data_IF_575523735543
#
_entry.id   IF_575523735543
#
_cell.length_a   1.000
_cell.length_b   1.000
_cell.length_c   1.000
_cell.angle_alpha   90.00
_cell.angle_beta   90.00
_cell.angle_gamma   90.00
#
_symmetry.space_group_name_H-M   'P 1'
#
loop_
_entity.id
_entity.type
_entity.pdbx_description
1 polymer ?
#
# COMPACT_ATOMS: atom_id res chain seq x y z
N UNK A 1 8.16 35.35 1.90
CA UNK A 1 6.72 34.49 1.66
C UNK A 1 5.34 34.33 2.64
N UNK A 2 5.76 34.16 3.79
CA UNK A 2 4.63 33.72 4.44
C UNK A 2 3.77 35.18 4.76
N UNK A 3 4.70 36.40 5.22
CA UNK A 3 4.35 37.35 5.18
C UNK A 3 2.81 37.97 4.72
N UNK A 4 3.67 37.86 3.50
CA UNK A 4 2.88 38.22 2.16
C UNK A 4 1.63 37.44 1.66
N UNK A 5 1.75 36.13 2.32
CA UNK A 5 0.41 34.88 1.56
C UNK A 5 -0.01 34.78 3.02
N UNK A 6 0.14 34.09 3.89
CA UNK A 6 -0.46 33.39 4.98
C UNK A 6 -0.05 33.49 6.70
N UNK A 7 0.97 34.29 7.08
CA UNK A 7 0.96 34.68 8.01
C UNK A 7 0.09 35.33 8.96
N UNK A 8 0.30 35.07 9.99
CA UNK A 8 -1.04 36.03 11.16
C UNK A 8 -0.63 37.39 11.03
N UNK A 9 0.05 38.35 10.39
CA UNK A 9 -0.09 39.40 9.73
C UNK A 9 -0.12 40.02 8.18
N UNK A 10 -0.28 39.05 7.47
CA UNK A 10 -0.62 38.85 6.13
C UNK A 10 -1.94 40.13 5.96
N UNK A 11 -1.69 40.79 4.70
CA UNK A 11 -2.68 41.68 4.52
C UNK A 11 -4.29 41.17 4.01
N UNK A 12 -5.62 41.27 4.37
CA UNK A 12 -6.88 41.14 4.04
C UNK A 12 -6.66 39.82 3.37
N UNK A 13 -6.24 40.90 2.16
CA UNK A 13 -6.58 40.42 0.64
C UNK A 13 -5.85 39.30 0.11
N UNK A 14 -4.66 38.86 0.75
CA UNK A 14 -4.10 37.65 0.96
C UNK A 14 -4.56 36.48 1.24
N UNK A 15 -5.17 36.90 2.43
CA UNK A 15 -5.93 35.31 2.96
C UNK A 15 -7.42 35.09 2.02
N UNK A 16 -7.86 36.46 1.60
CA UNK A 16 -9.07 35.80 0.85
C UNK A 16 -8.66 35.86 -0.77
N UNK A 17 -7.46 35.58 -1.67
CA UNK A 17 -7.00 35.35 -2.49
C UNK A 17 -6.48 34.42 -3.34
N UNK A 18 -7.11 33.71 -4.38
CA UNK A 18 -7.00 32.50 -4.64
C UNK A 18 -5.71 31.93 -4.86
N UNK A 19 -5.05 30.64 -4.51
CA UNK A 19 -3.98 29.91 -4.32
C UNK A 19 -3.20 30.33 -5.51
N UNK A 20 -1.86 30.55 -5.38
CA UNK A 20 -1.07 30.49 -6.58
C UNK A 20 -0.18 29.11 -6.45
N UNK A 21 -1.07 27.92 -7.59
CA UNK A 21 -0.67 26.97 -7.52
C UNK A 21 1.18 26.93 -8.06
N UNK A 22 1.73 28.24 -8.58
CA UNK A 22 3.16 28.20 -8.68
C UNK A 22 3.71 28.19 -7.92
N UNK A 23 3.08 29.18 -7.25
CA UNK A 23 3.84 29.21 -5.86
C UNK A 23 4.50 27.58 -4.79
N UNK A 24 3.17 27.48 -4.71
CA UNK A 24 2.78 25.90 -3.99
C UNK A 24 4.18 24.83 -4.81
N UNK A 25 4.45 24.86 -5.98
CA UNK A 25 5.38 24.56 -6.78
C UNK A 25 6.49 24.47 -6.82
N UNK A 26 6.77 26.12 -6.30
CA UNK A 26 8.21 26.35 -6.55
C UNK A 26 8.43 26.00 -4.99
N UNK A 27 7.95 26.50 -3.66
CA UNK A 27 8.49 25.73 -2.29
C UNK A 27 8.44 24.35 -2.50
N UNK A 28 7.70 23.73 -3.37
CA UNK A 28 7.92 22.09 -3.26
C UNK A 28 9.05 21.94 -4.01
N UNK A 29 9.70 22.00 -4.93
CA UNK A 29 10.49 21.98 -5.71
C UNK A 29 11.79 22.47 -5.00
N UNK A 30 11.86 23.62 -4.06
CA UNK A 30 12.94 24.06 -3.60
C UNK A 30 13.35 23.79 -2.55
N UNK A 31 11.93 23.74 -1.91
CA UNK A 31 12.60 23.91 -0.16
C UNK A 31 11.87 22.47 0.31
N UNK A 32 11.25 21.47 -0.59
CA UNK A 32 10.08 20.35 -0.01
C UNK A 32 11.16 19.11 -0.68
N UNK A 33 11.03 19.21 -1.89
CA UNK A 33 11.04 17.88 -2.94
C UNK A 33 12.84 16.76 -2.35
N UNK A 34 13.91 17.41 -1.28
CA UNK A 34 14.79 17.03 -0.79
C UNK A 34 14.51 16.32 0.49
N UNK A 35 13.18 16.86 1.17
CA UNK A 35 12.87 16.65 2.61
C UNK A 35 12.14 14.80 2.46
N UNK A 36 13.00 14.30 2.38
CA UNK A 36 12.79 12.86 2.65
C UNK A 36 13.71 11.86 3.77
N UNK A 37 13.42 10.82 4.46
CA UNK A 37 14.44 9.81 4.61
C UNK A 37 15.51 9.63 4.04
N UNK A 38 16.78 10.36 3.53
CA UNK A 38 17.47 9.97 2.52
C UNK A 38 18.85 10.08 3.34
N UNK A 39 19.68 9.15 3.07
CA UNK A 39 20.86 8.90 3.49
C UNK A 39 22.34 9.61 3.91
N UNK A 40 21.56 11.18 4.22
CA UNK A 40 22.27 11.91 4.72
C UNK A 40 22.14 12.75 5.67
N UNK A 41 22.57 12.56 7.04
CA UNK A 41 22.34 13.60 7.88
C UNK A 41 22.14 14.96 8.01
N UNK A 42 22.90 15.81 6.56
CA UNK A 42 23.05 17.04 6.65
C UNK A 42 22.14 17.50 5.90
N UNK A 43 21.64 16.68 5.04
CA UNK A 43 20.55 17.45 3.70
C UNK A 43 19.41 17.25 4.73
N UNK A 44 19.13 16.38 5.57
CA UNK A 44 17.77 15.68 6.09
C UNK A 44 17.92 16.56 7.34
N UNK A 45 18.95 17.03 7.50
CA UNK A 45 18.85 18.55 9.15
C UNK A 45 18.52 19.23 8.59
N UNK A 46 18.87 20.03 7.02
CA UNK A 46 18.22 21.18 6.60
C UNK A 46 16.80 21.00 6.38
N UNK A 47 16.63 20.19 5.45
CA UNK A 47 15.40 19.84 5.09
C UNK A 47 14.24 19.95 6.32
N UNK A 48 14.42 19.24 7.32
CA UNK A 48 13.78 19.22 8.64
C UNK A 48 13.29 20.71 8.90
N UNK A 49 14.68 21.53 9.64
CA UNK A 49 14.74 23.13 9.71
C UNK A 49 13.56 23.93 8.87
N UNK A 50 13.72 23.26 7.23
CA UNK A 50 12.89 24.15 6.43
C UNK A 50 11.24 24.30 6.55
N UNK A 51 11.31 22.82 7.07
CA UNK A 51 9.64 22.68 7.42
C UNK A 51 9.52 22.62 8.61
N UNK A 52 10.12 23.28 9.94
CA UNK A 52 9.87 23.45 11.20
C UNK A 52 9.08 25.30 10.73
N UNK A 53 10.12 25.76 10.05
CA UNK A 53 10.11 27.22 9.80
C UNK A 53 8.30 27.52 8.78
N UNK A 54 8.32 26.61 8.34
CA UNK A 54 7.17 26.26 7.20
C UNK A 54 5.77 26.29 8.40
N UNK A 55 5.74 24.82 8.91
CA UNK A 55 5.19 24.90 10.25
C UNK A 55 4.79 26.13 11.26
N UNK A 56 5.80 26.59 11.62
CA UNK A 56 6.04 27.85 13.07
C UNK A 56 4.95 28.66 11.64
N UNK A 57 4.84 29.44 10.75
CA UNK A 57 4.05 29.80 9.94
C UNK A 57 2.43 29.54 9.49
N UNK A 58 2.57 28.13 10.17
CA UNK A 58 1.07 27.94 9.31
C UNK A 58 0.54 27.77 8.26
N UNK A 59 1.79 27.48 7.42
CA UNK A 59 1.29 27.09 6.31
C UNK A 59 0.48 25.54 5.58
N UNK A 60 -0.06 24.77 6.64
CA UNK A 60 -0.77 23.98 6.50
C UNK A 60 -2.22 24.58 6.76
N UNK A 61 -2.29 25.09 7.59
CA UNK A 61 -3.69 25.93 8.41
C UNK A 61 -4.00 27.10 7.51
N UNK A 62 -3.59 27.58 6.95
CA UNK A 62 -3.36 29.16 6.19
C UNK A 62 -3.36 29.44 5.14
N UNK A 63 -2.57 28.24 4.55
CA UNK A 63 -2.44 28.83 2.86
C UNK A 63 -2.81 27.00 2.58
N UNK A 64 -2.77 25.54 2.78
CA UNK A 64 -2.52 24.36 2.12
C UNK A 64 -4.21 23.79 1.92
N UNK A 65 -4.35 23.99 3.19
CA UNK A 65 -5.55 23.09 3.66
C UNK A 65 -6.80 23.31 3.07
N UNK A 66 -7.04 24.55 3.40
CA UNK A 66 -8.26 25.46 3.31
C UNK A 66 -8.41 25.88 1.68
N UNK A 67 -7.79 25.60 0.59
CA UNK A 67 -7.28 25.60 -1.00
C UNK A 67 -7.09 24.37 -1.52
N UNK A 68 -7.15 23.55 -0.51
CA UNK A 68 -7.14 22.05 -1.47
C UNK A 68 -8.85 21.52 -1.93
N UNK A 69 -8.39 21.52 -3.47
CA UNK A 69 -9.28 20.67 -4.24
C UNK A 69 -8.79 19.35 -4.58
N UNK A 70 -10.02 18.12 -4.98
CA UNK A 70 -9.24 16.89 -5.00
C UNK A 70 -9.14 16.48 -6.59
N UNK A 71 -9.69 17.18 -7.47
CA UNK A 71 -9.49 17.42 -8.93
C UNK A 71 -8.72 18.10 -9.45
N UNK A 72 -8.54 19.17 -9.21
CA UNK A 72 -7.83 20.34 -9.69
C UNK A 72 -6.45 20.52 -8.57
N UNK A 73 -6.14 19.90 -7.98
CA UNK A 73 -4.55 19.95 -7.13
C UNK A 73 -3.68 19.44 -7.74
N UNK A 74 -2.42 20.59 -7.90
CA UNK A 74 -1.59 19.54 -8.41
C UNK A 74 -1.12 18.82 -7.60
N UNK A 75 0.24 17.68 -8.25
CA UNK A 75 1.16 16.91 -7.20
C UNK A 75 1.49 17.61 -6.15
N UNK A 76 2.46 18.76 -6.19
CA UNK A 76 3.31 19.41 -5.63
C UNK A 76 2.26 19.81 -4.70
N UNK A 77 1.29 20.22 -4.71
CA UNK A 77 -0.12 20.49 -3.53
C UNK A 77 -0.01 19.58 -2.82
N UNK A 78 -0.41 18.34 -3.32
CA UNK A 78 -1.23 17.01 -2.34
C UNK A 78 0.36 16.80 -1.42
N UNK A 79 1.31 16.28 -2.11
CA UNK A 79 3.04 16.22 -1.41
C UNK A 79 3.04 17.00 -0.62
N UNK A 80 3.23 18.45 -0.88
CA UNK A 80 2.79 19.47 0.53
C UNK A 80 2.10 19.42 1.60
N UNK A 81 0.89 18.82 1.43
CA UNK A 81 0.34 18.49 2.61
C UNK A 81 0.61 17.31 3.44
N UNK A 82 1.01 16.76 2.69
CA UNK A 82 1.43 15.19 3.15
C UNK A 82 2.77 15.22 3.61
N UNK A 83 4.17 16.31 3.66
CA UNK A 83 4.87 16.47 4.23
C UNK A 83 4.84 17.60 5.44
N UNK A 84 3.82 18.15 5.34
CA UNK A 84 3.26 19.51 6.71
C UNK A 84 2.77 18.33 7.84
N UNK A 85 1.61 17.28 7.57
CA UNK A 85 1.20 16.55 8.24
C UNK A 85 2.20 15.58 8.84
N UNK A 86 3.21 14.97 8.02
CA UNK A 86 4.18 13.77 8.84
C UNK A 86 4.96 15.08 9.87
N UNK A 87 5.52 15.69 9.02
CA UNK A 87 5.94 16.82 10.68
C UNK A 87 5.17 17.13 11.73
N UNK A 88 4.17 17.48 11.48
CA UNK A 88 3.00 17.66 12.59
C UNK A 88 2.91 16.25 13.30
N UNK A 89 2.78 15.17 13.16
CA UNK A 89 3.22 14.01 13.87
C UNK A 89 4.43 13.98 14.39
N UNK A 90 5.75 14.47 13.71
CA UNK A 90 6.79 13.79 14.59
C UNK A 90 6.73 14.88 15.62
N UNK A 91 6.08 15.82 15.66
CA UNK A 91 6.35 16.97 16.43
C UNK A 91 5.17 16.48 17.87
N UNK A 92 4.25 15.30 17.43
CA UNK A 92 3.41 15.46 18.51
C UNK A 92 2.15 16.60 18.23
N UNK A 93 1.98 17.64 17.29
CA UNK A 93 0.91 18.06 17.25
C UNK A 93 -0.13 17.49 16.39
N UNK A 94 -1.71 17.83 16.96
CA UNK A 94 -2.49 17.27 15.87
C UNK A 94 -2.85 17.79 14.58
N UNK A 95 -2.33 16.97 13.46
CA UNK A 95 -2.83 16.99 12.40
C UNK A 95 -4.31 17.36 12.01
N UNK A 96 -4.73 16.30 13.14
CA UNK A 96 -6.80 16.31 12.68
C UNK A 96 -7.44 17.39 13.40
N UNK A 97 -6.82 18.51 13.87
CA UNK A 97 -7.75 19.63 14.08
C UNK A 97 -7.51 20.59 13.17
N UNK A 98 -6.27 20.77 12.67
CA UNK A 98 -6.40 21.54 10.99
C UNK A 98 -7.14 21.01 10.00
N UNK A 99 -7.28 19.92 9.83
CA UNK A 99 -8.25 18.92 8.90
C UNK A 99 -9.68 18.95 9.39
N UNK A 100 -10.34 18.93 10.66
CA UNK A 100 -11.63 18.86 11.32
C UNK A 100 -11.75 20.02 11.82
N UNK A 101 -11.09 20.95 12.31
CA UNK A 101 -12.23 22.86 12.08
C UNK A 101 -12.81 23.16 10.74
N UNK A 102 -14.08 23.06 11.20
CA UNK A 102 -15.32 23.77 10.25
C UNK A 102 -14.68 25.28 10.22
N UNK A 103 -13.83 25.41 8.69
CA UNK A 103 -14.04 26.90 8.63
C UNK A 103 -15.16 27.27 8.41
N UNK A 104 -15.72 28.43 9.15
CA UNK A 104 -16.57 29.47 8.97
C UNK A 104 -17.44 29.74 7.29
N UNK A 105 -18.63 28.27 7.38
CA UNK A 105 -18.84 27.72 6.06
C UNK A 105 -19.59 26.47 6.28
N UNK A 106 -20.47 26.38 6.82
CA UNK A 106 -21.03 25.09 7.26
C UNK A 106 -20.81 24.16 5.99
N UNK A 107 -20.21 23.15 6.54
CA UNK A 107 -20.34 21.73 5.78
C UNK A 107 -19.33 20.75 5.31
N UNK A 108 -19.05 19.44 6.42
CA UNK A 108 -18.12 18.63 4.80
C UNK A 108 -16.66 18.24 5.15
N UNK A 109 -16.13 19.08 6.24
CA UNK A 109 -14.66 18.53 6.67
C UNK A 109 -14.29 16.91 6.44
N UNK A 110 -15.08 16.54 6.44
CA UNK A 110 -14.93 14.61 6.30
C UNK A 110 -14.81 14.10 4.82
N UNK A 111 -15.32 14.70 3.80
CA UNK A 111 -15.62 14.31 2.64
C UNK A 111 -14.60 15.15 1.93
N UNK A 112 -14.04 16.47 2.19
CA UNK A 112 -12.67 17.09 2.12
C UNK A 112 -11.50 15.85 1.92
N UNK A 113 -11.29 15.49 3.48
CA UNK A 113 -10.14 14.38 3.58
C UNK A 113 -10.61 13.17 3.12
N UNK A 114 -11.96 12.42 3.16
CA UNK A 114 -12.16 11.37 1.92
C UNK A 114 -11.84 11.71 0.66
N UNK A 115 -11.40 12.91 -0.13
CA UNK A 115 -11.54 13.05 -1.31
C UNK A 115 -10.02 13.10 -1.44
N UNK A 116 -9.04 14.02 -0.61
CA UNK A 116 -8.22 14.01 -0.27
C UNK A 116 -7.20 12.75 0.20
N UNK A 117 -7.42 11.33 0.57
CA UNK A 117 -7.11 10.41 0.84
C UNK A 117 -6.96 9.36 -0.02
N UNK A 118 -8.41 9.55 -1.00
CA UNK A 118 -8.66 9.14 -2.17
C UNK A 118 -7.35 9.30 -3.09
N UNK A 119 -7.21 10.59 -3.40
CA UNK A 119 -5.98 11.34 -3.95
C UNK A 119 -4.78 10.35 -4.05
N UNK A 120 -4.56 10.55 -2.56
CA UNK A 120 -3.36 9.46 -1.92
C UNK A 120 -3.34 7.92 -2.52
N UNK A 121 -4.68 7.86 -2.14
CA UNK A 121 -4.79 6.33 -2.90
C UNK A 121 -3.80 5.94 -3.93
N UNK A 122 -4.82 7.19 -5.20
CA UNK A 122 -4.88 6.88 -6.41
C UNK A 122 -2.85 6.99 -7.43
N UNK A 123 -2.24 7.69 -6.35
CA UNK A 123 -1.12 8.10 -6.69
C UNK A 123 -0.11 6.65 -5.90
N UNK A 124 -0.34 6.21 -5.36
CA UNK A 124 0.54 4.94 -4.65
C UNK A 124 -0.13 3.97 -4.89
N UNK A 125 -1.27 3.72 -6.05
CA UNK A 125 -1.41 2.62 -6.80
C UNK A 125 -1.32 2.69 -8.19
N UNK A 126 -0.46 3.96 -8.73
CA UNK A 126 0.04 3.89 -10.10
C UNK A 126 -1.35 3.84 -11.06
N UNK A 127 -2.54 3.64 -9.93
CA UNK A 127 -3.81 3.34 -11.04
C UNK A 127 -4.24 4.62 -11.18
N UNK A 128 -4.32 5.43 -12.22
CA UNK A 128 -5.28 5.85 -13.36
C UNK A 128 -5.86 5.25 -13.98
N UNK A 129 -6.41 4.80 -13.12
CA UNK A 129 -7.95 4.09 -14.36
C UNK A 129 -8.22 2.64 -13.18
N UNK A 130 -9.00 3.29 -11.88
CA UNK A 130 -10.10 2.02 -11.25
C UNK A 130 -11.00 2.69 -11.48
N UNK A 131 -11.46 3.18 -12.19
CA UNK A 131 -12.77 3.12 -12.87
C UNK A 131 -13.24 3.99 -14.16
N UNK A 132 -12.54 3.83 -15.43
CA UNK A 132 -12.99 3.96 -17.04
C UNK A 132 -11.72 3.17 -17.60
N UNK A 133 -11.74 1.71 -17.95
CA UNK A 133 -11.01 1.81 -19.18
C UNK A 133 -11.47 2.77 -20.74
N UNK A 134 -12.14 3.68 -20.75
CA UNK A 134 -12.38 4.25 -21.86
C UNK A 134 -11.48 5.62 -21.59
N UNK A 135 -11.61 5.97 -20.73
CA UNK A 135 -10.98 6.83 -20.14
C UNK A 135 -8.98 6.99 -20.44
N UNK A 136 -8.57 5.59 -19.91
CA UNK A 136 -7.54 4.96 -20.09
C UNK A 136 -7.13 5.51 -21.39
N UNK A 137 -7.50 5.05 -22.67
CA UNK A 137 -7.21 4.80 -23.75
C UNK A 137 -7.19 6.30 -24.15
N UNK A 138 -8.29 7.82 -23.86
CA UNK A 138 -8.43 8.74 -24.17
C UNK A 138 -7.39 9.72 -23.60
N UNK A 139 -6.90 9.43 -22.53
CA UNK A 139 -5.57 9.89 -21.26
C UNK A 139 -4.46 9.76 -21.69
N UNK A 140 -4.26 8.15 -22.43
CA UNK A 140 -2.54 7.90 -23.06
C UNK A 140 -3.05 8.57 -24.63
N UNK A 141 -3.87 8.85 -25.34
CA UNK A 141 -4.13 9.17 -26.23
C UNK A 141 -3.28 10.84 -25.77
N UNK A 142 -3.93 11.72 -25.07
CA UNK A 142 -3.94 13.12 -24.68
C UNK A 142 -2.61 13.43 -24.34
N UNK A 143 -1.98 12.47 -23.46
CA UNK A 143 -0.75 12.59 -23.08
C UNK A 143 0.57 11.83 -23.51
N UNK A 144 1.46 12.19 -24.58
CA UNK A 144 2.60 12.30 -24.67
C UNK A 144 3.59 12.29 -24.09
N UNK A 145 3.38 12.59 -22.64
CA UNK A 145 3.97 12.36 -21.57
C UNK A 145 3.67 11.73 -20.58
N UNK A 146 5.05 10.40 -19.64
CA UNK A 146 4.51 9.78 -18.99
C UNK A 146 4.30 10.24 -17.49
N UNK A 147 2.88 8.91 -16.71
CA UNK A 147 2.75 9.31 -15.53
C UNK A 147 3.90 10.00 -15.02
N UNK A 148 3.75 10.90 -13.51
CA UNK A 148 4.51 11.10 -13.08
C UNK A 148 4.91 9.90 -12.12
N UNK A 149 6.24 9.47 -12.46
CA UNK A 149 7.41 8.32 -11.68
C UNK A 149 7.58 9.03 -10.33
N UNK A 150 6.30 8.85 -9.04
CA UNK A 150 7.30 9.09 -8.01
C UNK A 150 8.43 8.59 -7.51
N UNK A 151 9.10 9.60 -7.02
CA UNK A 151 10.74 9.21 -6.61
C UNK A 151 10.43 8.42 -4.98
N UNK A 152 11.66 7.66 -4.62
CA UNK A 152 11.29 6.78 -3.43
C UNK A 152 11.28 7.88 -2.30
N UNK A 153 11.82 9.30 -2.29
CA UNK A 153 11.33 9.91 -1.55
C UNK A 153 10.20 10.33 -0.81
N UNK A 154 9.39 10.65 -2.35
CA UNK A 154 7.85 10.78 -1.98
C UNK A 154 6.93 9.92 -1.70
N UNK A 155 6.92 8.30 -2.55
CA UNK A 155 6.76 7.02 -1.59
C UNK A 155 7.10 6.86 -0.23
N UNK A 156 8.12 6.93 0.38
CA UNK A 156 8.72 7.04 1.57
C UNK A 156 7.67 7.96 2.27
N UNK A 157 7.71 9.07 1.81
CA UNK A 157 6.73 10.17 2.56
C UNK A 157 5.38 9.84 2.54
N UNK A 158 4.63 9.04 1.57
CA UNK A 158 3.30 8.43 1.19
C UNK A 158 2.96 7.86 2.47
N UNK A 159 3.72 6.78 2.07
CA UNK A 159 3.92 5.46 3.19
C UNK A 159 4.10 6.18 4.68
N UNK A 160 4.78 6.92 4.86
CA UNK A 160 4.85 7.25 6.39
C UNK A 160 3.36 7.72 7.05
N UNK A 161 2.91 8.72 5.69
CA UNK A 161 1.77 9.26 6.00
C UNK A 161 0.18 8.33 6.25
N UNK A 162 0.65 7.25 5.49
CA UNK A 162 -0.41 6.03 5.56
C UNK A 162 -0.02 5.57 6.76
N UNK A 163 1.07 5.20 7.20
CA UNK A 163 1.58 5.16 8.90
C UNK A 163 1.18 6.09 9.95
N UNK A 164 0.56 7.22 9.99
CA UNK A 164 -0.10 7.98 10.44
C UNK A 164 -1.56 8.07 10.75
N UNK A 165 -2.08 8.09 9.35
CA UNK A 165 -3.59 7.54 9.46
C UNK A 165 -3.40 6.01 10.21
N UNK A 166 -3.02 5.19 10.08
CA UNK A 166 -3.49 3.74 10.49
C UNK A 166 -2.56 3.77 12.35
N UNK A 167 -2.13 4.73 12.66
CA UNK A 167 -2.07 4.91 13.70
C UNK A 167 -3.59 5.90 14.56
N UNK A 168 -3.64 6.54 14.05
CA UNK A 168 -4.81 7.45 14.04
C UNK A 168 -6.25 7.54 13.95
N UNK A 169 -6.63 5.75 14.20
CA UNK A 169 -7.73 4.82 13.96
C UNK A 169 -9.01 5.47 15.13
N UNK A 170 -8.53 6.16 15.98
CA UNK A 170 -9.43 6.80 17.28
C UNK A 170 -10.16 7.80 16.16
N UNK A 171 -10.07 8.26 15.20
CA UNK A 171 -10.42 9.59 14.82
C UNK A 171 -11.67 9.11 13.65
N UNK A 172 -13.09 9.90 13.91
CA UNK A 172 -13.88 9.34 13.47
C UNK A 172 -13.73 9.17 11.64
N UNK A 173 -13.37 10.39 10.90
CA UNK A 173 -12.59 10.86 9.99
C UNK A 173 -11.76 9.90 9.29
N UNK A 174 -10.93 9.45 9.65
CA UNK A 174 -10.13 9.08 9.17
C UNK A 174 -10.30 7.03 9.65
N UNK A 175 -11.27 6.86 10.63
CA UNK A 175 -11.51 5.48 11.02
C UNK A 175 -12.36 4.62 9.58
N UNK A 176 -13.39 5.56 9.30
CA UNK A 176 -14.41 5.43 7.85
C UNK A 176 -13.60 5.31 6.84
N UNK A 177 -12.32 6.29 6.45
CA UNK A 177 -11.97 5.73 4.99
C UNK A 177 -10.47 5.10 5.26
N UNK A 178 -9.79 4.82 6.24
CA UNK A 178 -9.06 3.51 6.26
C UNK A 178 -9.19 2.14 6.65
N UNK A 179 -10.17 1.67 7.24
CA UNK A 179 -10.72 0.64 7.65
C UNK A 179 -11.43 0.45 6.28
N UNK A 180 -11.88 1.07 5.42
CA UNK A 180 -12.37 0.26 4.14
C UNK A 180 -11.42 -0.17 3.28
N UNK A 181 -10.04 -0.15 3.40
CA UNK A 181 -8.64 -0.38 2.84
C UNK A 181 -8.26 -2.12 3.30
N UNK A 182 -9.14 -2.28 4.40
CA UNK A 182 -8.94 -3.58 5.13
C UNK A 182 -9.97 -3.99 5.04
N UNK A 183 -10.62 -4.33 4.50
CA UNK A 183 -11.97 -5.02 4.62
C UNK A 183 -11.92 -6.34 3.89
N UNK A 184 -12.85 -6.83 3.49
CA UNK A 184 -13.41 -7.90 2.75
C UNK A 184 -12.87 -7.82 1.11
N UNK A 185 -13.30 -7.05 0.81
CA UNK A 185 -12.67 -6.54 -0.82
C UNK A 185 -11.03 -7.19 -0.92
N UNK A 186 -10.36 -6.58 -0.26
CA UNK A 186 -8.82 -6.84 -0.23
C UNK A 186 -9.07 -8.37 -0.72
N UNK A 187 -9.42 -9.26 -0.33
CA UNK A 187 -9.13 -10.66 -0.80
C UNK A 187 -9.67 -11.14 -2.14
N UNK A 188 -9.93 -10.16 -3.53
CA UNK A 188 -10.01 -9.79 -4.40
C UNK A 188 -8.24 -10.38 -4.81
N UNK A 189 -7.43 -9.14 -3.66
CA UNK A 189 -5.69 -9.63 -4.48
C UNK A 189 -5.03 -11.37 -4.21
N UNK A 190 -6.19 -12.16 -3.60
CA UNK A 190 -6.15 -13.66 -3.47
C UNK A 190 -6.16 -14.47 -4.11
N UNK A 191 -4.97 -15.35 -4.90
CA UNK A 191 -5.08 -16.62 -5.34
C UNK A 191 -6.03 -17.26 -5.69
N UNK A 192 -7.41 -17.84 -6.54
CA UNK A 192 -8.55 -18.21 -6.39
C UNK A 192 -8.60 -19.66 -5.23
N UNK A 193 -7.65 -20.74 -5.87
CA UNK A 193 -7.36 -21.53 -4.38
C UNK A 193 -7.11 -21.04 -3.44
N UNK A 194 -6.47 -20.15 -2.57
CA UNK A 194 -6.30 -19.64 -1.68
C UNK A 194 -7.72 -19.07 -1.13
N UNK A 195 -8.19 -18.55 -2.24
CA UNK A 195 -9.52 -17.61 -1.78
C UNK A 195 -10.49 -18.69 -1.36
N UNK A 196 -10.25 -20.18 -1.84
CA UNK A 196 -11.36 -20.86 -1.75
C UNK A 196 -11.34 -21.70 -0.25
N UNK A 197 -9.87 -21.51 0.04
CA UNK A 197 -9.94 -21.98 1.02
C UNK A 197 -10.14 -21.40 2.54
N UNK A 198 -9.55 -20.27 2.78
CA UNK A 198 -10.34 -19.33 3.30
C UNK A 198 -11.50 -18.80 3.81
N UNK A 199 -12.40 -19.12 2.78
CA UNK A 199 -13.97 -18.78 2.56
C UNK A 199 -14.52 -20.25 2.95
N UNK A 200 -14.20 -21.27 2.81
CA UNK A 200 -14.28 -22.70 3.27
C UNK A 200 -14.24 -22.47 5.00
N UNK A 201 -13.51 -22.55 5.02
CA UNK A 201 -13.50 -21.82 6.65
C UNK A 201 -14.15 -21.16 7.64
N UNK A 202 -14.74 -19.97 6.87
CA UNK A 202 -15.37 -19.37 7.31
C UNK A 202 -17.10 -19.02 6.49
N UNK A 203 -17.74 -19.83 6.38
CA UNK A 203 -19.11 -19.94 5.36
C UNK A 203 -19.90 -18.51 5.29
N UNK A 204 -20.17 -18.31 6.86
CA UNK A 204 -20.35 -16.55 6.35
C UNK A 204 -19.95 -15.72 5.94
N UNK A 205 -18.52 -15.36 5.22
CA UNK A 205 -17.59 -14.77 4.96
C UNK A 205 -17.88 -14.84 3.32
N UNK A 206 -18.25 -16.46 3.10
CA UNK A 206 -18.92 -16.67 1.36
C UNK A 206 -20.07 -16.12 1.34
N UNK A 207 -21.17 -15.77 1.78
CA UNK A 207 -22.07 -15.44 1.70
C UNK A 207 -22.13 -13.68 1.52
N UNK A 208 -21.19 -13.24 1.88
CA UNK A 208 -20.87 -11.56 1.84
C UNK A 208 -20.08 -11.88 1.25
N UNK A 209 -18.99 -12.40 0.87
CA UNK A 209 -18.44 -12.38 -0.63
C UNK A 209 -18.63 -11.94 -2.04
N UNK A 210 -20.05 -13.19 -1.98
CA UNK A 210 -20.90 -13.49 -3.11
C UNK A 210 -21.57 -12.28 -3.38
N UNK A 211 -22.66 -11.98 -2.64
CA UNK A 211 -22.90 -10.05 -2.65
C UNK A 211 -22.12 -9.68 -2.51
N UNK A 212 -21.17 -8.98 -2.55
CA UNK A 212 -20.04 -8.18 -2.93
C UNK A 212 -19.65 -8.29 -4.41
N UNK A 213 -19.69 -9.04 -5.09
CA UNK A 213 -19.67 -9.64 -6.29
C UNK A 213 -20.73 -9.33 -7.16
N UNK A 214 -21.72 -9.73 -6.71
CA UNK A 214 -22.96 -9.37 -7.28
C UNK A 214 -23.38 -7.40 -7.20
N UNK A 215 -22.23 -6.97 -6.26
CA UNK A 215 -22.91 -5.59 -6.27
C UNK A 215 -21.67 -5.10 -6.88
N UNK A 216 -20.74 -5.61 -7.09
CA UNK A 216 -19.30 -4.97 -8.29
C UNK A 216 -19.85 -5.28 -9.11
N UNK A 217 -20.43 -6.70 -9.78
CA UNK A 217 -20.66 -6.27 -11.22
C UNK A 217 -22.35 -5.78 -11.83
N UNK A 218 -22.99 -5.53 -10.73
CA UNK A 218 -24.36 -5.00 -10.92
C UNK A 218 -23.88 -3.20 -11.32
N UNK A 219 -22.44 -2.85 -10.69
CA UNK A 219 -21.88 -1.23 -10.34
C UNK A 219 -21.27 -0.89 -12.13
N UNK A 220 -20.90 -2.76 -12.25
CA UNK A 220 -19.83 -2.25 -13.27
C UNK A 220 -20.89 -2.38 -14.89
N UNK A 221 -21.94 -3.07 -14.60
CA UNK A 221 -23.01 -2.99 -15.70
C UNK A 221 -23.67 -1.68 -15.64
N UNK A 222 -24.17 -1.36 -14.67
CA UNK A 222 -24.43 0.35 -14.08
C UNK A 222 -23.69 1.73 -14.95
N UNK A 223 -21.90 0.97 -14.78
CA UNK A 223 -20.94 2.29 -15.17
C UNK A 223 -21.02 1.98 -16.67
N UNK A 224 -21.39 0.90 -17.44
CA UNK A 224 -21.34 0.71 -18.92
C UNK A 224 -22.72 1.28 -19.61
N UNK A 225 -23.51 1.02 -18.90
CA UNK A 225 -24.83 1.50 -19.30
C UNK A 225 -24.85 2.83 -19.27
N UNK A 226 -24.36 3.77 -18.56
CA UNK A 226 -23.60 4.97 -18.26
C UNK A 226 -23.08 5.57 -19.70
N UNK A 227 -22.08 4.58 -20.06
CA UNK A 227 -20.73 4.63 -21.23
C UNK A 227 -21.21 4.75 -22.16
N UNK A 228 -22.80 4.22 -22.61
CA UNK A 228 -23.23 4.01 -23.96
C UNK A 228 -23.04 2.70 -24.51
N UNK A 229 -22.32 1.69 -23.77
CA UNK A 229 -21.50 0.85 -24.31
C UNK A 229 -22.63 -0.80 -23.96
N UNK A 230 -24.38 -0.51 -24.36
CA UNK A 230 -24.94 -1.37 -23.72
C UNK A 230 -24.57 -2.76 -24.74
N UNK A 231 -24.18 -3.92 -24.12
CA UNK A 231 -24.67 -5.66 -24.91
C UNK A 231 -25.99 -5.48 -25.71
N UNK A 232 -25.72 -5.67 -26.80
CA UNK A 232 -26.79 -6.15 -27.63
C UNK A 232 -27.76 -7.51 -26.40
N UNK A 233 -28.52 -6.97 -26.29
CA UNK A 233 -29.49 -8.08 -25.80
C UNK A 233 -30.08 -9.46 -26.80
N UNK A 234 -29.30 -10.36 -27.23
CA UNK A 234 -29.74 -11.32 -27.56
C UNK A 234 -30.79 -12.32 -26.79
N UNK A 235 -31.88 -12.30 -26.18
CA UNK A 235 -32.77 -13.19 -26.13
C UNK A 235 -32.41 -14.28 -26.35
N UNK A 236 -32.97 -15.95 -25.71
CA UNK A 236 -32.97 -16.93 -25.80
C UNK A 236 -32.66 -18.19 -24.89
N UNK A 237 -34.05 -18.04 -24.32
CA UNK A 237 -33.89 -19.46 -23.34
C UNK A 237 -33.78 -20.38 -23.39
N UNK A 238 -32.77 -21.09 -22.18
CA UNK A 238 -33.27 -22.43 -21.86
C UNK A 238 -31.86 -23.00 -21.62
N UNK A 239 -32.17 -24.20 -20.97
CA UNK A 239 -31.04 -25.27 -20.33
C UNK A 239 -30.37 -25.16 -20.00
N UNK A 240 -29.96 -25.82 -18.42
CA UNK A 240 -28.67 -26.39 -17.59
C UNK A 240 -27.54 -26.93 -18.71
N UNK A 241 -26.15 -26.35 -18.70
CA UNK A 241 -25.11 -27.38 -18.49
C UNK A 241 -24.42 -26.76 -18.21
N UNK A 242 -23.26 -27.59 -17.38
CA UNK A 242 -22.40 -27.08 -17.22
C UNK A 242 -21.15 -27.56 -18.42
N UNK A 243 -20.19 -26.74 -18.48
CA UNK A 243 -19.15 -27.63 -19.02
C UNK A 243 -17.75 -27.89 -18.35
N UNK A 244 -17.17 -28.58 -18.12
CA UNK A 244 -15.79 -29.17 -17.58
C UNK A 244 -14.56 -28.71 -18.82
N UNK A 245 -13.68 -28.66 -18.61
CA UNK A 245 -12.33 -28.75 -19.44
C UNK A 245 -12.30 -28.24 -21.14
N UNK A 246 -11.44 -27.09 -20.70
CA UNK A 246 -10.97 -25.95 -21.98
C UNK A 246 -9.67 -25.05 -21.31
N UNK A 247 -8.92 -25.97 -21.87
CA UNK A 247 -7.04 -25.36 -21.81
C UNK A 247 -7.36 -24.26 -22.39
N UNK A 248 -7.41 -23.31 -21.27
CA UNK A 248 -6.80 -21.58 -22.09
C UNK A 248 -5.43 -21.61 -21.89
N UNK A 249 -4.63 -21.39 -22.94
CA UNK A 249 -3.01 -20.82 -22.55
C UNK A 249 -3.37 -19.68 -21.64
N UNK A 250 -2.68 -19.70 -20.30
CA UNK A 250 -2.68 -17.95 -19.85
C UNK A 250 -1.57 -17.78 -20.34
N UNK A 251 -1.77 -16.27 -21.11
CA UNK A 251 -0.41 -15.10 -21.10
C UNK A 251 -0.31 -14.70 -19.96
N UNK A 252 1.15 -14.90 -19.78
CA UNK A 252 1.71 -14.71 -18.42
C UNK A 252 1.33 -13.08 -17.97
N UNK A 253 0.94 -12.74 -16.65
CA UNK A 253 0.81 -11.33 -15.66
C UNK A 253 2.48 -10.83 -16.06
N UNK A 254 2.08 -9.63 -16.26
CA UNK A 254 3.26 -9.09 -16.11
C UNK A 254 4.05 -8.63 -14.22
N UNK A 255 4.98 -9.56 -14.32
CA UNK A 255 5.68 -9.71 -13.02
C UNK A 255 6.71 -8.65 -13.24
N UNK A 256 7.11 -7.31 -13.48
CA UNK A 256 7.92 -6.82 -13.41
C UNK A 256 7.81 -5.51 -12.95
N UNK A 257 7.69 -5.12 -11.38
CA UNK A 257 8.64 -4.14 -10.32
C UNK A 257 9.27 -4.60 -9.61
N UNK A 258 9.40 -6.14 -8.73
CA UNK A 258 10.52 -6.62 -8.48
C UNK A 258 11.54 -7.71 -9.32
N UNK A 259 11.14 -7.62 -10.10
CA UNK A 259 12.42 -8.10 -11.35
C UNK A 259 12.94 -6.81 -12.06
N UNK A 260 12.55 -5.85 -12.29
CA UNK A 260 12.97 -4.80 -12.30
C UNK A 260 13.97 -3.86 -12.13
N UNK A 261 14.80 -4.58 -11.08
CA UNK A 261 15.78 -3.84 -10.24
C UNK A 261 17.16 -4.09 -10.96
N UNK A 262 17.47 -5.28 -11.72
CA UNK A 262 18.43 -5.97 -12.85
C UNK A 262 19.28 -4.99 -13.93
N UNK A 263 18.07 -5.09 -14.75
CA UNK A 263 18.53 -4.49 -16.07
C UNK A 263 18.01 -3.01 -16.68
N UNK A 264 19.07 -2.18 -16.44
CA UNK A 264 19.59 -1.82 -17.53
C UNK A 264 19.06 0.12 -17.38
N UNK A 265 19.43 1.08 -16.33
CA UNK A 265 19.98 1.95 -16.66
C UNK A 265 21.17 2.42 -17.80
N UNK A 266 21.06 2.36 -19.15
CA UNK A 266 22.05 2.96 -19.82
C UNK A 266 21.38 4.49 -20.50
N UNK A 267 21.74 5.19 -19.86
CA UNK A 267 21.90 6.55 -20.53
C UNK A 267 23.64 7.02 -20.28
N UNK A 268 23.83 7.25 -21.77
CA UNK A 268 25.31 7.38 -21.80
C UNK A 268 25.67 8.47 -21.27
N UNK A 269 27.37 8.20 -20.57
CA UNK A 269 27.97 9.33 -20.24
C UNK A 269 28.74 8.93 -18.65
N UNK A 270 28.96 7.65 -18.10
CA UNK A 270 30.01 7.57 -17.30
C UNK A 270 30.58 5.91 -16.64
N UNK A 271 31.98 6.04 -17.88
CA UNK A 271 32.34 4.72 -17.76
C UNK A 271 32.88 4.40 -16.17
N UNK A 272 32.06 3.61 -15.29
CA UNK A 272 33.15 2.31 -14.72
C UNK A 272 33.02 3.00 -12.96
N UNK A 273 32.54 3.22 -12.60
CA UNK A 273 32.05 2.33 -11.23
C UNK A 273 30.86 1.81 -10.42
N UNK A 274 30.68 0.64 -9.73
CA UNK A 274 29.45 0.94 -8.94
C UNK A 274 28.65 -0.70 -8.76
N UNK A 275 28.98 -1.97 -9.23
CA UNK A 275 28.34 -3.30 -9.52
C UNK A 275 27.70 -3.03 -7.59
N UNK A 276 26.94 -2.74 -7.31
CA UNK A 276 26.52 -3.00 -5.85
C UNK A 276 25.36 -2.03 -5.08
N UNK A 277 25.71 -0.79 -5.65
CA UNK A 277 24.91 0.85 -5.00
C UNK A 277 23.34 0.56 -5.24
N UNK A 278 22.22 0.64 -4.58
CA UNK A 278 21.36 0.82 -4.20
C UNK A 278 20.70 2.16 -4.52
N UNK A 279 19.66 2.50 -5.62
CA UNK A 279 18.69 3.08 -5.90
C UNK A 279 18.93 4.35 -4.87
N UNK A 280 18.61 5.52 -4.98
CA UNK A 280 18.79 6.28 -3.79
C UNK A 280 17.35 6.07 -3.29
N UNK A 281 17.38 6.93 -1.73
CA UNK A 281 16.16 6.27 -1.06
C UNK A 281 15.67 5.69 -1.20
N UNK A 282 15.64 4.10 -1.63
CA UNK A 282 15.22 2.87 -2.38
C UNK A 282 14.87 2.42 -0.92
N UNK A 283 16.30 2.11 -0.05
CA UNK A 283 16.30 1.47 1.19
C UNK A 283 15.40 2.52 2.70
N UNK A 284 14.94 3.12 2.33
CA UNK A 284 14.52 4.44 3.36
C UNK A 284 12.87 4.22 2.88
N UNK A 285 12.33 3.88 1.88
CA UNK A 285 11.32 3.49 1.80
C UNK A 285 10.96 2.01 1.97
N UNK A 286 11.43 1.12 1.58
CA UNK A 286 11.54 -0.33 1.98
C UNK A 286 11.45 -0.37 3.58
N UNK A 287 12.04 0.12 4.51
CA UNK A 287 12.03 0.71 5.66
C UNK A 287 10.61 0.99 6.36
N UNK A 288 10.21 1.92 5.56
CA UNK A 288 9.02 2.57 5.95
C UNK A 288 8.00 1.72 5.30
N UNK A 289 7.83 1.10 4.39
CA UNK A 289 6.61 -0.06 3.74
C UNK A 289 6.32 -1.31 5.07
N UNK A 290 8.13 -1.81 5.87
CA UNK A 290 7.48 -3.03 6.60
C UNK A 290 7.12 -2.19 7.80
N UNK A 291 7.62 -1.37 8.06
CA UNK A 291 6.96 -0.54 9.57
C UNK A 291 5.49 -0.64 8.89
N UNK A 292 5.03 -0.08 7.99
CA UNK A 292 3.30 -0.12 7.52
C UNK A 292 2.74 -1.35 8.02
N UNK A 293 3.52 -2.31 7.40
CA UNK A 293 3.07 -4.09 7.15
C UNK A 293 3.14 -4.19 8.68
N UNK A 294 3.56 -4.16 9.75
CA UNK A 294 4.31 -4.10 10.98
C UNK A 294 2.72 -3.64 11.75
N UNK A 295 2.50 -2.47 11.63
CA UNK A 295 1.59 -1.62 12.33
C UNK A 295 0.13 -1.96 11.69
N UNK A 296 -0.07 -2.27 10.35
CA UNK A 296 -1.06 -2.85 10.21
C UNK A 296 -1.79 -4.78 10.33
N UNK A 297 -0.56 -4.94 11.02
CA UNK A 297 -0.43 -6.84 11.28
C UNK A 297 -0.68 -6.83 12.99
N UNK A 298 0.10 -5.32 13.67
CA UNK A 298 -0.05 -5.44 14.84
C UNK A 298 -1.56 -4.74 15.57
N UNK A 299 -2.24 -4.62 14.70
CA UNK A 299 -4.18 -4.18 14.99
C UNK A 299 -4.76 -5.15 14.26
N UNK A 300 -5.85 -5.74 15.32
CA UNK A 300 -6.73 -6.67 14.71
C UNK A 300 -7.47 -6.41 13.57
N UNK A 301 -8.23 -5.11 13.69
CA UNK A 301 -8.92 -4.76 12.74
C UNK A 301 -8.80 -4.75 11.52
N UNK A 302 -7.48 -4.11 11.27
CA UNK A 302 -6.50 -3.83 9.70
C UNK A 302 -5.76 -5.49 9.22
N UNK A 303 -5.54 -6.49 10.19
CA UNK A 303 -4.92 -7.84 10.28
C UNK A 303 -5.87 -8.74 9.68
N UNK A 304 -7.21 -8.61 10.08
CA UNK A 304 -8.16 -9.63 9.94
C UNK A 304 -7.91 -10.25 8.68
N UNK A 305 -8.08 -9.42 7.32
CA UNK A 305 -7.89 -9.64 5.80
C UNK A 305 -6.76 -9.68 5.38
N UNK A 306 -5.58 -8.49 6.04
CA UNK A 306 -4.87 -8.52 5.31
C UNK A 306 -3.50 -9.77 5.34
N UNK A 307 -3.96 -10.15 6.79
CA UNK A 307 -2.78 -11.33 7.12
C UNK A 307 -2.43 -12.58 5.67
N UNK A 308 -3.98 -12.97 5.30
CA UNK A 308 -4.15 -14.17 4.17
C UNK A 308 -3.71 -13.53 3.28
N UNK A 309 -3.58 -12.31 2.56
CA UNK A 309 -2.94 -11.73 1.40
C UNK A 309 -1.60 -11.55 1.09
N UNK A 310 -0.85 -11.22 2.39
CA UNK A 310 0.64 -11.28 2.98
C UNK A 310 1.29 -12.45 2.46
N UNK A 311 0.52 -13.54 2.99
CA UNK A 311 0.71 -14.75 3.25
C UNK A 311 0.82 -15.36 1.29
N UNK A 312 -0.17 -15.78 0.63
CA UNK A 312 -0.48 -15.71 -0.69
C UNK A 312 0.81 -14.66 -1.26
N UNK A 313 0.98 -13.66 -1.23
CA UNK A 313 1.84 -12.68 -2.15
C UNK A 313 3.13 -13.40 -1.66
N UNK A 314 3.66 -14.10 -0.57
CA UNK A 314 5.14 -14.43 0.19
C UNK A 314 6.01 -13.15 0.33
N UNK A 315 5.39 -12.33 0.75
CA UNK A 315 6.55 -10.81 1.31
C UNK A 315 7.38 -11.17 2.01
N UNK A 316 6.98 -12.05 3.13
CA UNK A 316 8.37 -12.24 3.80
C UNK A 316 9.37 -13.32 3.31
N UNK A 317 9.08 -14.68 2.51
CA UNK A 317 10.06 -15.55 1.82
C UNK A 317 10.80 -14.65 0.70
N UNK A 318 10.11 -13.03 -0.07
CA UNK A 318 10.39 -12.31 -0.90
C UNK A 318 11.70 -11.40 -0.05
N UNK A 319 11.52 -10.95 0.76
CA UNK A 319 11.94 -10.04 2.00
C UNK A 319 13.27 -10.76 2.04
N UNK A 320 13.07 -11.94 2.62
CA UNK A 320 14.17 -12.84 3.04
C UNK A 320 15.37 -13.53 2.15
N UNK A 321 14.77 -13.52 1.06
CA UNK A 321 15.75 -13.82 0.11
C UNK A 321 16.21 -13.03 -0.75
N UNK A 322 15.91 -11.63 -0.81
CA UNK A 322 16.40 -10.22 -1.03
C UNK A 322 18.15 -10.23 -0.82
N UNK A 323 18.83 -9.92 -1.26
CA UNK A 323 20.00 -9.11 -0.98
C UNK A 323 20.09 -7.69 -0.58
N UNK A 324 19.15 -7.30 -0.39
CA UNK A 324 18.64 -5.66 0.83
C UNK A 324 19.62 -6.18 2.00
N UNK A 325 19.03 -6.91 2.71
CA UNK A 325 19.36 -7.23 4.07
C UNK A 325 20.82 -7.85 4.26
N UNK A 326 21.50 -8.57 3.73
CA UNK A 326 22.75 -9.76 3.90
C UNK A 326 23.27 -9.39 2.42
N UNK A 327 23.13 -8.43 1.58
CA UNK A 327 24.44 -7.93 0.45
C UNK A 327 24.58 -9.20 -0.28
N UNK A 328 25.43 -8.81 -1.08
CA UNK A 328 25.87 -9.93 -2.06
C UNK A 328 27.29 -10.81 -1.27
N UNK A 329 26.68 -12.18 -1.58
CA UNK A 329 27.61 -13.07 -0.41
C UNK A 329 27.68 -13.13 0.78
N UNK A 330 26.04 -12.78 1.62
CA UNK A 330 25.87 -13.27 2.77
C UNK A 330 26.49 -12.23 3.88
N UNK A 331 27.07 -11.39 2.87
CA UNK A 331 27.56 -10.37 4.23
C UNK A 331 26.62 -8.69 4.15
N UNK A 332 25.76 -9.27 5.56
CA UNK A 332 25.15 -7.59 5.97
C UNK A 332 25.44 -6.61 5.53
N UNK A 333 24.76 -5.81 4.73
CA UNK A 333 24.80 -4.34 4.58
C UNK A 333 24.47 -3.58 6.16
N UNK A 334 25.55 -2.73 6.42
CA UNK A 334 24.83 -1.74 7.02
C UNK A 334 24.04 -0.89 7.12
N UNK A 335 23.92 -0.70 6.06
CA UNK A 335 22.60 0.70 5.64
C UNK A 335 21.08 -0.92 5.79
N UNK A 336 21.08 -1.69 5.82
CA UNK A 336 20.46 -3.09 6.10
C UNK A 336 19.92 -3.63 7.36
N UNK A 337 20.51 -2.87 8.04
CA UNK A 337 20.60 -2.77 9.94
C UNK A 337 18.99 -3.37 10.22
N UNK A 338 18.49 -1.46 10.08
CA UNK A 338 17.02 -1.74 10.56
C UNK A 338 15.69 -1.85 9.67
N UNK A 339 16.12 -2.48 8.24
CA UNK A 339 15.74 -3.38 7.47
C UNK A 339 15.36 -4.54 7.93
N UNK A 340 16.23 -5.35 8.87
CA UNK A 340 16.64 -6.37 8.99
C UNK A 340 15.80 -6.43 10.35
N UNK A 341 16.05 -5.41 11.28
CA UNK A 341 15.35 -5.71 12.52
C UNK A 341 13.95 -5.64 12.61
N UNK A 342 13.24 -4.66 11.57
CA UNK A 342 11.70 -4.06 10.67
C UNK A 342 11.42 -5.75 10.64
N UNK A 343 11.90 -6.47 9.50
CA UNK A 343 11.51 -7.82 9.10
C UNK A 343 11.29 -8.91 10.12
N UNK A 344 12.35 -8.64 10.79
CA UNK A 344 11.68 -10.08 12.08
C UNK A 344 10.79 -9.40 13.13
N UNK A 345 10.44 -8.46 12.96
CA UNK A 345 8.95 -7.84 13.93
C UNK A 345 8.16 -8.29 12.76
N UNK A 346 7.76 -7.82 11.64
CA UNK A 346 7.29 -8.81 10.26
C UNK A 346 7.04 -10.25 10.41
N UNK A 347 7.98 -11.18 10.97
CA UNK A 347 7.98 -11.96 10.87
C UNK A 347 7.29 -12.29 12.12
N UNK A 348 7.53 -12.34 13.48
CA UNK A 348 6.33 -12.09 14.33
C UNK A 348 5.22 -11.42 14.15
N UNK A 349 5.11 -10.76 13.98
CA UNK A 349 3.45 -10.23 13.49
C UNK A 349 2.64 -11.08 12.54
N UNK A 350 2.84 -11.79 11.62
CA UNK A 350 2.69 -12.27 10.55
C UNK A 350 2.24 -13.66 11.31
N UNK A 351 3.19 -14.07 12.12
CA UNK A 351 3.21 -15.55 12.55
C UNK A 351 2.35 -15.67 13.83
N UNK A 352 1.91 -14.22 14.83
CA UNK A 352 1.56 -14.60 16.12
C UNK A 352 -0.13 -14.95 16.42
N UNK A 353 0.07 -15.61 17.05
CA UNK A 353 -0.56 -16.80 17.44
C UNK A 353 -1.99 -16.72 17.80
N UNK A 354 -2.89 -15.74 16.87
CA UNK A 354 -3.84 -15.25 17.54
C UNK A 354 -4.94 -15.42 16.36
N UNK A 355 -6.47 -15.62 16.68
CA UNK A 355 -7.73 -16.25 15.84
C UNK A 355 -7.97 -14.67 14.81
N UNK A 356 -7.65 -14.67 13.70
CA UNK A 356 -7.58 -13.20 12.98
C UNK A 356 -9.25 -12.70 12.91
N UNK A 357 -10.20 -13.54 13.40
CA UNK A 357 -11.69 -13.67 12.88
C UNK A 357 -12.18 -13.28 14.39
N UNK A 358 -11.77 -13.87 15.51
CA UNK A 358 -12.31 -13.56 16.73
C UNK A 358 -11.85 -12.79 17.36
N UNK A 359 -10.14 -12.63 17.48
CA UNK A 359 -9.58 -12.07 18.17
C UNK A 359 -8.80 -12.27 19.19
N UNK A 360 -9.05 -13.85 19.47
CA UNK A 360 -8.81 -14.84 20.73
C UNK A 360 -7.62 -15.06 20.16
N UNK A 361 -6.65 -14.98 21.88
CA UNK A 361 -5.32 -15.70 21.40
C UNK A 361 -5.31 -17.44 21.18
N UNK A 362 -4.73 -18.39 20.11
CA UNK A 362 -4.75 -19.23 20.14
C UNK A 362 -4.26 -20.46 21.61
N UNK A 363 -4.65 -21.01 21.55
CA UNK A 363 -4.12 -22.10 22.71
C UNK A 363 -2.88 -22.96 22.17
N UNK A 364 -1.78 -23.47 22.93
CA UNK A 364 -0.82 -24.22 22.42
C UNK A 364 -1.78 -25.32 21.78
N UNK A 365 -2.23 -26.24 22.00
CA UNK A 365 -2.91 -26.95 21.35
C UNK A 365 -3.44 -26.68 19.79
N UNK A 366 -3.75 -25.45 20.13
CA UNK A 366 -4.59 -24.99 18.41
C UNK A 366 -3.32 -24.84 17.88
N UNK A 367 -2.31 -24.29 18.30
CA UNK A 367 -0.97 -24.03 17.10
C UNK A 367 -0.65 -25.68 16.89
N UNK A 368 -0.26 -26.16 17.61
CA UNK A 368 0.21 -27.90 17.70
C UNK A 368 -0.54 -27.96 16.10
N UNK A 369 -1.95 -28.53 16.86
CA UNK A 369 -2.91 -29.06 15.77
C UNK A 369 -2.74 -28.15 14.37
N UNK A 370 -2.73 -26.89 14.16
CA UNK A 370 -2.64 -25.93 13.16
C UNK A 370 -1.37 -27.07 12.49
N UNK A 371 -0.15 -26.60 12.95
CA UNK A 371 1.13 -26.94 12.42
C UNK A 371 0.54 -28.56 11.76
N UNK A 372 -0.06 -29.49 12.24
CA UNK A 372 -0.01 -30.73 12.35
C UNK A 372 -1.02 -30.97 10.59
N UNK A 373 -1.99 -30.11 10.71
CA UNK A 373 -2.72 -30.23 9.82
C UNK A 373 -2.24 -29.28 8.57
N UNK A 374 -1.02 -28.37 8.61
CA UNK A 374 -0.38 -27.99 7.26
C UNK A 374 0.30 -29.37 7.49
N UNK A 375 1.40 -29.73 7.67
CA UNK A 375 2.20 -31.07 7.39
C UNK A 375 1.31 -32.73 7.24
N UNK A 376 0.42 -32.75 7.07
CA UNK A 376 -0.21 -33.53 7.39
C UNK A 376 -1.35 -33.65 5.92
N UNK A 377 -1.37 -31.99 5.50
CA UNK A 377 -1.51 -31.67 3.84
C UNK A 377 -0.87 -32.56 2.71
N UNK A 378 0.48 -31.37 3.26
CA UNK A 378 1.71 -31.85 2.22
C UNK A 378 2.16 -32.88 2.34
N UNK A 379 2.06 -34.01 3.70
CA UNK A 379 2.29 -35.22 2.96
C UNK A 379 1.45 -35.83 2.42
N UNK A 380 0.20 -36.00 2.15
CA UNK A 380 -0.89 -36.34 1.46
C UNK A 380 -0.83 -36.05 -0.15
N UNK A 381 -0.30 -34.76 -0.23
CA UNK A 381 -0.23 -33.94 -1.50
C UNK A 381 1.21 -34.59 -2.11
N UNK A 382 2.55 -34.81 -1.60
CA UNK A 382 3.44 -35.79 -1.31
C UNK A 382 3.28 -37.09 -2.07
N UNK A 383 2.47 -37.69 -0.96
CA UNK A 383 2.31 -38.83 -1.57
C UNK A 383 1.37 -39.42 -2.71
N UNK A 384 0.39 -38.18 -2.88
CA UNK A 384 -0.26 -38.56 -4.25
C UNK A 384 0.08 -38.10 -5.27
N UNK A 385 1.30 -36.97 -5.64
CA UNK A 385 1.78 -36.24 -6.67
C UNK A 385 3.34 -36.80 -6.55
N UNK A 386 3.90 -36.70 -5.74
CA UNK A 386 5.03 -36.57 -5.69
C UNK A 386 6.25 -37.54 -5.10
N UNK A 387 5.51 -38.70 -4.69
CA UNK A 387 6.02 -39.88 -4.03
C UNK A 387 7.07 -40.60 -4.79
N UNK A 388 6.89 -40.24 -5.82
CA UNK A 388 8.63 -41.16 -6.54
C UNK A 388 9.63 -40.28 -6.22
N UNK A 389 9.39 -38.68 -6.17
CA UNK A 389 10.80 -37.51 -5.88
C UNK A 389 10.71 -37.79 -4.35
N UNK A 390 9.87 -37.57 -3.91
CA UNK A 390 10.12 -37.73 -2.28
C UNK A 390 9.38 -39.02 -1.32
N UNK A 391 10.23 -39.89 -1.21
CA UNK A 391 9.36 -41.03 -0.79
C UNK A 391 9.43 -40.85 0.55
N UNK A 392 9.74 -40.70 1.35
CA UNK A 392 10.29 -40.81 2.94
C UNK A 392 9.69 -39.97 3.09
N UNK A 393 9.30 -38.38 3.18
CA UNK A 393 8.54 -37.49 3.11
C UNK A 393 6.75 -37.94 3.65
N UNK A 394 5.96 -38.60 2.88
CA UNK A 394 4.86 -38.95 3.42
C UNK A 394 4.83 -39.68 4.39
N UNK A 395 5.61 -40.56 4.72
CA UNK A 395 5.90 -41.62 6.08
C UNK A 395 6.52 -41.34 6.98
N UNK A 396 7.80 -40.17 7.32
CA UNK A 396 8.04 -39.35 8.06
C UNK A 396 7.34 -38.89 8.87
N UNK A 397 7.46 -39.10 10.58
CA UNK A 397 6.75 -38.60 11.47
C UNK A 397 6.88 -37.16 11.80
N UNK A 398 5.74 -36.95 12.33
CA UNK A 398 5.16 -34.76 12.38
C UNK A 398 6.52 -34.69 12.86
N UNK A 399 7.31 -34.91 14.02
CA UNK A 399 8.35 -34.76 14.58
C UNK A 399 9.86 -34.49 13.96
N UNK A 400 9.48 -35.32 13.25
CA UNK A 400 10.70 -35.28 11.52
C UNK A 400 10.42 -34.44 10.97
N UNK A 401 9.14 -34.42 10.07
CA UNK A 401 8.99 -33.84 8.71
C UNK A 401 8.36 -32.21 9.27
N UNK A 402 8.42 -31.78 10.76
CA UNK A 402 8.14 -30.32 11.01
C UNK A 402 9.44 -29.74 11.04
N UNK A 403 11.16 -30.16 11.02
CA UNK A 403 11.98 -29.58 11.29
C UNK A 403 12.40 -29.07 10.19
N UNK A 404 12.91 -27.85 10.48
CA UNK A 404 13.53 -27.06 8.90
C UNK A 404 14.34 -27.58 8.71
N UNK A 405 15.46 -28.34 9.10
CA UNK A 405 16.77 -29.12 8.99
C UNK A 405 16.41 -30.60 7.96
N UNK A 406 14.99 -30.82 8.09
CA UNK A 406 15.04 -31.85 7.01
C UNK A 406 13.87 -31.63 5.71
N UNK A 407 13.68 -30.60 5.71
CA UNK A 407 13.05 -29.64 4.64
C UNK A 407 14.09 -28.67 3.92
N UNK A 408 15.02 -28.78 4.52
CA UNK A 408 16.29 -28.04 3.58
C UNK A 408 17.10 -29.65 3.34
#
# INVERSE_FOLDING_TARGET
>A
LAHQNWAAGAPENACKNTISPSLVTKIYKEELHSCGPGPGRRAAANANRRLQLLEVTSYLENYLWPHFHATKSSLPHVMSIVLMANEKFARGFSFWDAVGVEGAGGGKGGEKFTAFFARIQDLLTGAWTRFDKKQAAAAAAASAGAAPKLSYHERAALTLFLINVFQSLEQPLVRGAALRLCSLPLWAALSPGRLALELKAYPQLRRHWLHLQEQAAAAARAAAAANGNAPAADGGGGAAAAPEGGSRKRKKPPTDEADAAADGEANAGDKGKGKGRLPEGLMAYLERFLELLVDLLSQLPTRRFLRAVLLDMKVLERCTLCPLGDGAEGVPRPEGKLFRQLLEMYRFYLGFEINDQTGRPLSGEEVVAMHQTRLHTLQRIVFKHYKEVLPELPFASASQAGRRAYLE
#
